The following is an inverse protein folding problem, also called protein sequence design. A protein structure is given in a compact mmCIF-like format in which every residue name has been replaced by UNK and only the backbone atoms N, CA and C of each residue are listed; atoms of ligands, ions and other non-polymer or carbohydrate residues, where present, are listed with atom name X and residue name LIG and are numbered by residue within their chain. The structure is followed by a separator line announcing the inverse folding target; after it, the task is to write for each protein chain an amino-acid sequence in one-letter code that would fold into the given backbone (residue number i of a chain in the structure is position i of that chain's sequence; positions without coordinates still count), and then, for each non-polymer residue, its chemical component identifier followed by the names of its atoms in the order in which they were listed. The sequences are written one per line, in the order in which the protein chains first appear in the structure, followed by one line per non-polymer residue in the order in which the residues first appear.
data_IF_180254050917
#
_entry.id   IF_180254050917
#
_cell.length_a   1.000
_cell.length_b   1.000
_cell.length_c   1.000
_cell.angle_alpha   90.00
_cell.angle_beta   90.00
_cell.angle_gamma   90.00
#
_symmetry.space_group_name_H-M   'P 1'
#
loop_
_entity.id
_entity.type
_entity.pdbx_description
1 polymer ?
#
# COMPACT_ATOMS: atom_id res chain seq x y z
N UNK A 1 -19.53 -11.55 1.35
CA UNK A 1 -21.27 -11.57 1.29
C UNK A 1 -21.52 -10.49 0.89
N UNK A 2 -22.92 -10.65 -0.02
CA UNK A 2 -23.29 -9.01 -0.60
C UNK A 2 -23.22 -7.87 0.79
N UNK A 3 -24.19 -8.48 2.03
CA UNK A 3 -24.03 -7.66 3.04
C UNK A 3 -23.10 -6.86 3.78
N UNK A 4 -21.85 -6.68 3.42
CA UNK A 4 -20.93 -6.20 4.11
C UNK A 4 -20.00 -6.05 2.36
N UNK A 5 -20.28 -5.54 1.10
CA UNK A 5 -19.69 -5.21 -0.08
C UNK A 5 -19.94 -3.82 -0.08
N UNK A 6 -19.12 -2.21 -0.20
CA UNK A 6 -19.84 -1.33 0.68
C UNK A 6 -19.84 -0.87 -0.99
N UNK A 7 -20.00 -1.11 -2.55
CA UNK A 7 -20.47 -0.79 -3.40
C UNK A 7 -19.18 -0.53 -4.80
N UNK A 8 -19.55 -1.11 -5.74
CA UNK A 8 -18.67 -0.84 -6.82
C UNK A 8 -18.53 -0.25 -7.23
N UNK A 9 -18.84 1.62 -7.07
CA UNK A 9 -18.74 2.81 -6.88
C UNK A 9 -16.86 3.06 -6.12
N UNK A 10 -16.62 2.35 -4.85
CA UNK A 10 -16.02 2.55 -3.77
C UNK A 10 -15.00 1.40 -3.71
N UNK A 11 -14.75 0.69 -4.67
CA UNK A 11 -14.06 -0.90 -4.16
C UNK A 11 -13.38 -0.86 -5.64
N UNK A 12 -11.82 -1.02 -6.09
CA UNK A 12 -11.53 -1.60 -6.61
C UNK A 12 -10.96 -3.26 -6.90
N UNK A 13 -10.52 -3.34 -5.45
CA UNK A 13 -10.23 -5.10 -5.74
C UNK A 13 -10.66 -5.91 -4.36
N UNK A 14 -11.30 -6.91 -4.87
CA UNK A 14 -11.73 -7.77 -3.95
C UNK A 14 -10.84 -8.71 -3.18
N UNK A 15 -10.67 -8.73 -1.68
CA UNK A 15 -9.72 -9.36 -1.39
C UNK A 15 -10.39 -10.98 -0.79
N UNK A 16 -9.66 -11.75 -0.19
CA UNK A 16 -10.09 -12.74 0.61
C UNK A 16 -8.43 -13.06 1.59
N UNK A 17 -8.63 -13.34 2.70
CA UNK A 17 -7.28 -14.04 3.71
C UNK A 17 -7.83 -15.23 3.66
N UNK A 18 -6.88 -16.43 3.39
CA UNK A 18 -7.26 -17.48 3.46
C UNK A 18 -5.96 -18.23 3.98
N UNK A 19 -6.67 -18.75 5.43
CA UNK A 19 -6.10 -19.47 6.48
C UNK A 19 -6.66 -20.88 6.44
N UNK A 20 -6.20 -22.03 6.03
CA UNK A 20 -6.65 -23.27 5.76
C UNK A 20 -5.45 -24.33 6.05
N UNK A 21 -4.49 -23.96 5.92
CA UNK A 21 -3.75 -24.90 6.64
C UNK A 21 -3.86 -25.75 8.42
N UNK A 22 -3.95 -26.78 8.22
CA UNK A 22 -4.82 -27.72 9.15
C UNK A 22 -3.32 -28.65 9.63
N UNK A 23 -3.52 -29.41 11.19
CA UNK A 23 -3.68 -30.43 11.77
C UNK A 23 -1.45 -30.39 11.40
N UNK A 24 -0.96 -29.63 11.26
CA UNK A 24 0.28 -29.13 10.95
C UNK A 24 1.03 -29.29 9.76
N UNK A 25 -0.20 -29.46 9.07
CA UNK A 25 0.50 -29.81 6.98
C UNK A 25 0.18 -28.22 6.46
N UNK A 26 1.04 -27.77 5.32
CA UNK A 26 0.00 -27.04 4.15
C UNK A 26 -0.77 -27.08 3.57
N UNK A 27 -1.72 -26.27 3.15
CA UNK A 27 -2.61 -26.79 2.13
C UNK A 27 -2.85 -26.06 1.11
N UNK A 28 -2.45 -26.55 -0.13
CA UNK A 28 -2.09 -25.92 -1.43
C UNK A 28 -3.23 -26.21 -2.29
N UNK A 29 -4.45 -25.66 -1.81
CA UNK A 29 -5.74 -25.38 -2.67
C UNK A 29 -5.71 -23.81 -2.88
N UNK A 30 -6.33 -23.95 -4.42
CA UNK A 30 -6.35 -22.92 -4.85
C UNK A 30 -7.65 -22.09 -4.45
N UNK A 31 -8.73 -23.02 -3.29
CA UNK A 31 -9.89 -22.51 -3.07
C UNK A 31 -10.58 -21.61 -4.54
N UNK A 32 -10.73 -22.56 -5.47
CA UNK A 32 -11.38 -21.99 -6.70
C UNK A 32 -12.88 -21.72 -6.53
N UNK A 33 -13.66 -22.37 -5.50
CA UNK A 33 -15.18 -22.24 -4.88
C UNK A 33 -15.17 -20.85 -4.53
N UNK A 34 -14.20 -20.34 -3.65
CA UNK A 34 -14.18 -18.86 -2.83
C UNK A 34 -13.73 -17.96 -4.17
N UNK A 35 -12.77 -17.81 -4.86
CA UNK A 35 -12.39 -17.26 -5.70
C UNK A 35 -13.62 -17.19 -7.08
N UNK A 36 -14.53 -17.72 -7.29
CA UNK A 36 -15.64 -17.65 -8.00
C UNK A 36 -16.79 -17.27 -7.74
N UNK A 37 -16.65 -17.40 -5.97
CA UNK A 37 -17.68 -16.76 -5.50
C UNK A 37 -17.66 -15.16 -5.54
N UNK A 38 -15.96 -14.54 -5.55
CA UNK A 38 -15.82 -13.12 -5.77
C UNK A 38 -15.72 -12.76 -6.59
N UNK A 39 -15.65 -13.45 -7.92
CA UNK A 39 -15.39 -13.13 -9.05
C UNK A 39 -17.30 -12.75 -9.28
N UNK A 40 -18.15 -13.79 -9.06
CA UNK A 40 -19.44 -13.11 -9.14
C UNK A 40 -20.22 -12.00 -8.26
N UNK A 41 -19.57 -11.71 -7.01
CA UNK A 41 -20.06 -11.03 -6.38
C UNK A 41 -19.75 -9.58 -7.13
N UNK A 42 -18.78 -9.28 -7.96
CA UNK A 42 -18.81 -7.96 -8.60
C UNK A 42 -18.79 -8.05 -9.87
N UNK A 43 -19.94 -9.19 -10.10
CA UNK A 43 -20.24 -9.70 -11.76
C UNK A 43 -18.86 -9.57 -13.04
N UNK A 44 -17.44 -9.95 -12.15
CA UNK A 44 -16.62 -9.85 -13.19
C UNK A 44 -15.92 -8.59 -13.36
N UNK A 45 -16.36 -7.43 -12.93
CA UNK A 45 -16.09 -6.47 -12.85
C UNK A 45 -15.04 -5.58 -12.33
N UNK A 46 -14.23 -6.38 -11.02
CA UNK A 46 -13.15 -6.40 -10.41
C UNK A 46 -12.23 -7.25 -9.87
N UNK A 47 -11.14 -6.69 -10.31
CA UNK A 47 -9.96 -8.12 -9.24
C UNK A 47 -10.34 -8.36 -8.30
N UNK A 48 -9.56 -9.70 -8.24
CA UNK A 48 -9.82 -10.65 -7.10
C UNK A 48 -8.41 -11.12 -6.67
N UNK A 49 -7.92 -10.98 -5.51
CA UNK A 49 -6.78 -11.07 -4.94
C UNK A 49 -6.93 -11.81 -3.39
N UNK A 50 -5.70 -12.71 -3.08
CA UNK A 50 -5.49 -13.06 -1.93
C UNK A 50 -4.74 -12.39 -1.12
N UNK A 51 -4.99 -11.42 -0.72
CA UNK A 51 -4.58 -10.32 0.33
C UNK A 51 -3.79 -10.80 1.93
N UNK A 52 -4.53 -11.61 2.58
CA UNK A 52 -3.17 -13.04 3.36
C UNK A 52 -3.51 -14.28 3.02
N UNK A 53 -2.70 -14.81 3.42
CA UNK A 53 -2.54 -16.57 3.53
C UNK A 53 -1.44 -16.58 4.63
N UNK A 54 -1.62 -17.94 4.84
CA UNK A 54 -1.41 -18.87 5.41
C UNK A 54 -0.25 -19.63 4.37
N UNK A 55 -0.95 -21.19 3.84
CA UNK A 55 -0.30 -21.63 2.66
C UNK A 55 -0.38 -21.17 1.40
N UNK A 56 0.79 -20.74 0.52
CA UNK A 56 0.56 -20.30 -1.08
C UNK A 56 0.12 -21.82 -1.29
N UNK A 57 -0.70 -21.41 -2.30
CA UNK A 57 -1.87 -22.19 -3.18
C UNK A 57 -0.39 -23.32 -4.07
N UNK A 58 -1.20 -24.27 -4.45
CA UNK A 58 0.25 -25.05 -5.53
C UNK A 58 -0.31 -24.52 -6.72
N UNK A 59 0.98 -24.03 -7.66
CA UNK A 59 0.69 -23.11 -9.17
C UNK A 59 -0.14 -23.72 -9.82
N UNK A 60 0.17 -25.82 -10.07
CA UNK A 60 -0.78 -26.44 -11.34
C UNK A 60 -2.20 -26.41 -10.04
N UNK A 61 -2.39 -26.33 -9.26
CA UNK A 61 -4.03 -26.30 -8.85
C UNK A 61 -4.44 -24.89 -9.28
N UNK A 62 -3.87 -23.78 -9.11
CA UNK A 62 -4.09 -22.58 -9.61
C UNK A 62 -4.48 -22.66 -11.25
N UNK A 63 -3.55 -22.98 -12.09
CA UNK A 63 -3.27 -23.62 -13.55
C UNK A 63 -4.87 -24.34 -14.02
N UNK A 64 -5.24 -25.38 -13.27
CA UNK A 64 -6.18 -26.34 -13.60
C UNK A 64 -7.46 -25.93 -13.42
N UNK A 65 -7.71 -25.46 -12.27
CA UNK A 65 -8.48 -24.46 -11.48
C UNK A 65 -9.26 -23.36 -12.24
N UNK A 66 -8.49 -22.82 -13.10
CA UNK A 66 -8.26 -21.28 -13.49
C UNK A 66 -8.69 -20.44 -12.41
N UNK A 67 -8.35 -20.44 -11.13
CA UNK A 67 -8.41 -19.37 -9.70
C UNK A 67 -7.14 -18.85 -10.14
N UNK A 68 -7.92 -17.44 -10.96
CA UNK A 68 -6.81 -16.38 -11.55
C UNK A 68 -6.77 -15.41 -9.86
N UNK A 69 -6.25 -15.34 -9.02
CA UNK A 69 -5.99 -14.95 -8.02
C UNK A 69 -4.85 -13.92 -8.37
N UNK A 70 -5.30 -12.73 -8.40
CA UNK A 70 -4.31 -11.48 -8.50
C UNK A 70 -2.76 -11.42 -8.13
N UNK A 71 -2.52 -11.67 -6.70
CA UNK A 71 -1.64 -11.54 -5.81
C UNK A 71 -1.63 -12.67 -4.94
N UNK A 72 -0.75 -13.37 -4.08
CA UNK A 72 -0.74 -13.73 -3.15
C UNK A 72 0.24 -13.27 -2.02
N UNK A 73 -0.04 -12.95 -0.59
CA UNK A 73 0.57 -12.72 0.51
C UNK A 73 0.56 -13.06 1.54
N UNK A 74 1.58 -14.05 1.90
CA UNK A 74 1.53 -14.81 2.79
C UNK A 74 1.92 -13.91 4.05
N UNK A 75 1.75 -14.33 5.53
CA UNK A 75 1.78 -13.52 6.47
C UNK A 75 3.00 -13.40 6.74
N UNK A 76 3.90 -12.95 7.55
CA UNK A 76 5.17 -12.96 8.10
C UNK A 76 5.16 -13.86 9.20
N UNK A 77 6.85 -13.85 9.20
CA UNK A 77 7.38 -14.78 10.71
C UNK A 77 7.53 -16.41 10.18
N UNK A 78 6.43 -16.64 11.08
CA UNK A 78 6.26 -18.05 11.14
C UNK A 78 5.57 -19.03 9.60
N UNK A 79 4.49 -17.84 8.98
CA UNK A 79 3.83 -17.79 8.21
C UNK A 79 4.55 -18.49 6.81
N UNK A 80 5.54 -17.44 6.51
CA UNK A 80 6.02 -17.77 5.05
C UNK A 80 7.71 -18.51 5.22
N UNK A 81 7.92 -18.59 6.72
CA UNK A 81 9.17 -19.09 6.80
C UNK A 81 9.37 -20.82 7.57
N UNK A 82 7.78 -21.40 7.81
CA UNK A 82 7.56 -22.74 8.05
C UNK A 82 7.32 -23.50 7.16
N UNK A 83 8.29 -25.31 7.03
CA UNK A 83 7.62 -25.60 6.37
C UNK A 83 6.14 -26.66 6.82
N UNK A 84 5.65 -26.25 8.07
CA UNK A 84 4.61 -26.17 8.16
C UNK A 84 3.17 -25.53 7.24
N UNK A 85 3.66 -24.84 7.03
CA UNK A 85 3.01 -23.36 6.20
C UNK A 85 3.28 -23.48 4.62
N UNK A 86 4.56 -23.33 4.63
CA UNK A 86 5.26 -23.56 3.12
C UNK A 86 6.45 -24.15 2.62
N UNK A 87 6.65 -25.43 2.84
CA UNK A 87 7.50 -26.19 2.23
C UNK A 87 8.48 -25.88 1.28
N UNK A 88 9.22 -25.82 1.32
CA UNK A 88 10.57 -24.76 0.61
C UNK A 88 10.86 -24.85 -0.99
N UNK A 89 10.26 -26.40 -1.12
CA UNK A 89 10.04 -27.08 -2.67
C UNK A 89 8.86 -26.34 -3.11
N UNK A 90 8.00 -26.12 -2.13
CA UNK A 90 7.12 -25.55 -2.85
C UNK A 90 6.91 -24.01 -3.07
N UNK A 91 7.55 -23.03 -2.49
CA UNK A 91 7.84 -21.97 -2.42
C UNK A 91 8.61 -21.60 -3.85
N UNK A 92 9.89 -22.33 -3.31
CA UNK A 92 11.00 -22.27 -5.15
C UNK A 92 9.92 -23.03 -6.38
N UNK A 93 8.94 -23.81 -6.33
CA UNK A 93 8.22 -24.14 -7.12
C UNK A 93 7.33 -22.85 -8.03
N UNK A 94 6.76 -22.51 -7.13
CA UNK A 94 5.71 -21.19 -7.28
C UNK A 94 6.60 -20.03 -8.03
N UNK A 95 7.70 -19.86 -7.23
CA UNK A 95 8.27 -18.42 -7.35
C UNK A 95 9.35 -18.71 -8.67
N UNK A 96 9.63 -19.57 -9.12
CA UNK A 96 10.12 -20.34 -10.72
C UNK A 96 9.18 -20.88 -11.79
N UNK A 97 8.13 -20.71 -11.40
CA UNK A 97 7.18 -20.88 -12.55
C UNK A 97 6.82 -19.67 -13.37
N UNK A 98 6.96 -19.52 -14.97
CA UNK A 98 6.16 -18.81 -15.65
C UNK A 98 5.07 -18.37 -15.16
N UNK A 99 3.84 -18.63 -14.07
CA UNK A 99 3.05 -18.25 -13.91
C UNK A 99 2.83 -17.12 -13.12
N UNK A 100 4.52 -17.30 -11.89
CA UNK A 100 3.80 -16.24 -11.38
C UNK A 100 4.79 -15.07 -11.39
N UNK A 101 3.99 -13.57 -11.12
CA UNK A 101 5.53 -12.93 -11.55
C UNK A 101 6.23 -12.30 -10.26
N UNK A 102 7.11 -12.00 -10.66
CA UNK A 102 8.62 -12.05 -9.44
C UNK A 102 8.90 -10.10 -9.64
N UNK A 103 9.61 -9.65 -8.71
CA UNK A 103 10.46 -8.53 -8.76
C UNK A 103 10.74 -8.11 -9.84
N UNK A 104 12.04 -9.11 -10.42
CA UNK A 104 12.59 -8.82 -11.62
C UNK A 104 12.15 -9.07 -12.79
N UNK A 105 10.86 -9.17 -12.76
CA UNK A 105 9.76 -9.35 -14.07
C UNK A 105 8.96 -8.29 -14.02
N UNK A 106 9.00 -7.66 -13.24
CA UNK A 106 8.06 -6.44 -13.20
C UNK A 106 8.65 -5.12 -13.95
N UNK A 107 7.88 -4.44 -14.78
CA UNK A 107 8.37 -3.12 -15.87
C UNK A 107 8.77 -2.38 -14.23
N UNK A 108 9.81 -0.97 -14.65
CA UNK A 108 9.62 -0.17 -13.87
C UNK A 108 8.48 1.14 -13.71
N UNK A 109 7.74 0.74 -12.37
CA UNK A 109 6.95 1.29 -12.58
C UNK A 109 6.93 3.35 -12.75
N UNK A 110 8.07 3.23 -12.06
CA UNK A 110 8.18 4.93 -12.67
C UNK A 110 7.91 5.66 -13.85
N UNK A 111 8.00 4.76 -14.85
CA UNK A 111 7.86 5.00 -16.43
C UNK A 111 7.02 3.86 -17.05
N UNK A 112 6.47 3.62 -15.96
CA UNK A 112 5.74 2.44 -17.18
C UNK A 112 4.15 3.17 -17.73
N UNK A 113 4.11 3.20 -18.46
CA UNK A 113 2.58 4.36 -19.57
C UNK A 113 1.39 3.43 -19.07
N UNK A 114 1.21 4.21 -18.11
CA UNK A 114 -0.35 4.55 -17.83
C UNK A 114 -1.62 4.99 -18.68
N UNK A 115 -2.21 4.04 -19.45
CA UNK A 115 -2.89 4.02 -20.28
C UNK A 115 -4.53 4.36 -20.24
N UNK A 116 -5.31 5.15 -20.26
CA UNK A 116 -5.93 5.64 -19.86
C UNK A 116 -6.71 6.30 -18.57
N UNK A 117 -5.66 6.36 -18.13
CA UNK A 117 -5.84 7.28 -16.54
C UNK A 117 -4.95 8.69 -17.07
N UNK A 118 -6.00 9.60 -17.59
CA UNK A 118 -5.64 11.10 -17.76
C UNK A 118 -5.35 11.28 -16.42
N UNK A 119 -4.25 11.40 -15.07
CA UNK A 119 -3.88 12.31 -14.09
C UNK A 119 -5.09 13.31 -14.33
N UNK A 120 -5.76 13.62 -13.25
CA UNK A 120 -6.01 15.11 -12.70
C UNK A 120 -5.07 16.06 -13.66
N UNK A 121 -5.06 16.91 -14.36
CA UNK A 121 -4.25 18.04 -14.79
C UNK A 121 -3.40 18.06 -13.45
N UNK A 122 -2.08 18.15 -13.10
CA UNK A 122 -1.56 19.04 -12.17
C UNK A 122 -1.51 20.44 -12.55
N UNK A 123 -2.35 21.15 -11.76
CA UNK A 123 -2.54 22.61 -11.97
C UNK A 123 -1.37 23.04 -12.46
N UNK A 124 -0.90 23.40 -13.54
CA UNK A 124 0.26 23.96 -14.27
C UNK A 124 0.70 25.26 -12.82
N UNK A 125 2.11 25.35 -12.75
CA UNK A 125 2.02 26.04 -11.26
C UNK A 125 2.26 27.36 -11.74
N UNK A 126 0.99 28.51 -11.43
CA UNK A 126 0.86 29.21 -11.86
C UNK A 126 1.09 30.55 -10.52
N UNK A 127 1.93 30.75 -10.44
CA UNK A 127 2.28 31.58 -8.95
C UNK A 127 3.00 30.79 -8.33
N UNK A 128 3.82 31.40 -7.56
CA UNK A 128 5.01 31.00 -6.42
C UNK A 128 3.99 30.27 -5.70
N UNK A 129 4.45 28.89 -4.94
CA UNK A 129 3.66 27.88 -4.01
C UNK A 129 3.29 29.01 -2.78
N UNK A 130 2.15 29.14 -2.86
CA UNK A 130 1.76 29.63 -1.35
C UNK A 130 2.55 28.66 -0.04
N UNK A 131 3.04 28.75 0.56
CA UNK A 131 3.15 28.50 1.58
C UNK A 131 2.53 27.74 2.61
N UNK A 132 2.36 26.64 2.89
CA UNK A 132 0.76 25.71 3.59
C UNK A 132 1.66 25.50 4.50
N UNK A 133 2.54 25.92 5.85
CA UNK A 133 2.54 25.28 7.00
C UNK A 133 2.15 23.76 7.07
N UNK A 134 3.45 23.10 7.47
CA UNK A 134 2.84 21.69 7.80
C UNK A 134 2.34 20.68 6.71
N UNK A 135 2.27 21.20 5.49
CA UNK A 135 1.87 20.44 4.26
C UNK A 135 3.24 20.04 3.67
N UNK A 136 3.52 18.56 3.71
CA UNK A 136 4.78 18.23 2.91
C UNK A 136 4.94 17.36 1.75
N UNK A 137 3.67 17.74 1.14
CA UNK A 137 3.49 16.30 -0.05
C UNK A 137 2.74 17.28 -1.07
N UNK A 138 2.32 18.52 -0.64
CA UNK A 138 1.26 19.70 -1.58
C UNK A 138 -0.05 18.59 -2.08
N UNK A 139 -0.90 18.48 -0.82
CA UNK A 139 -1.91 17.74 -0.75
C UNK A 139 -3.12 18.84 -0.46
N UNK A 140 -2.42 19.92 -0.22
CA UNK A 140 -3.19 20.99 0.70
C UNK A 140 -4.08 20.31 2.37
N UNK A 141 -3.38 19.37 2.45
CA UNK A 141 -3.96 18.91 3.77
C UNK A 141 -2.82 18.63 4.78
N UNK A 142 -2.93 19.22 5.91
CA UNK A 142 -2.13 18.52 7.09
C UNK A 142 -2.42 17.69 7.77
N UNK A 143 -1.79 16.18 7.48
CA UNK A 143 -2.72 14.76 8.32
C UNK A 143 -0.76 13.97 8.36
N UNK A 144 -1.33 13.12 8.68
CA UNK A 144 -0.36 11.85 8.94
C UNK A 144 0.74 11.56 8.31
N UNK A 145 0.46 11.71 6.52
CA UNK A 145 1.74 11.62 5.76
C UNK A 145 2.52 12.63 5.83
N UNK A 146 2.60 14.04 6.56
CA UNK A 146 2.98 15.16 6.34
C UNK A 146 3.86 14.66 7.41
N UNK A 147 3.49 14.23 8.52
CA UNK A 147 4.02 13.87 10.21
C UNK A 147 5.36 12.38 9.47
N UNK A 148 4.77 11.34 8.15
CA UNK A 148 6.08 10.44 7.50
C UNK A 148 7.06 11.05 6.84
N UNK A 149 6.59 12.18 5.98
CA UNK A 149 7.63 13.09 5.15
C UNK A 149 8.86 13.39 6.44
N UNK A 150 8.11 14.03 7.44
CA UNK A 150 9.08 14.66 8.12
C UNK A 150 10.12 13.83 9.40
N UNK A 151 8.92 12.79 9.48
CA UNK A 151 10.33 11.92 10.48
C UNK A 151 11.69 11.28 9.90
N UNK A 152 11.07 11.18 7.85
CA UNK A 152 12.06 10.69 7.31
C UNK A 152 13.25 11.48 6.87
N UNK A 153 12.33 12.77 7.13
CA UNK A 153 13.56 14.21 6.60
C UNK A 153 14.34 14.05 7.91
N UNK A 154 14.04 14.43 9.18
CA UNK A 154 14.87 14.06 10.52
C UNK A 154 15.20 12.81 10.61
N UNK A 155 15.08 11.74 10.11
CA UNK A 155 16.16 10.62 10.16
C UNK A 155 17.14 10.32 9.18
N UNK A 156 17.06 11.48 8.07
CA UNK A 156 17.91 11.66 6.96
C UNK A 156 17.96 10.28 5.98
N UNK A 157 16.67 9.95 5.80
CA UNK A 157 16.31 8.87 4.78
C UNK A 157 15.83 9.49 3.43
N UNK A 158 15.43 10.69 3.40
CA UNK A 158 15.15 12.02 2.39
C UNK A 158 16.00 13.68 2.88
N UNK A 159 17.01 14.11 1.92
CA UNK A 159 17.17 15.07 2.25
C UNK A 159 16.21 16.44 1.57
N UNK A 160 15.40 16.10 1.25
CA UNK A 160 14.70 17.34 0.97
C UNK A 160 12.49 16.92 0.34
N UNK A 161 12.16 17.89 0.52
CA UNK A 161 10.82 17.86 0.14
C UNK A 161 9.95 17.91 -1.11
N UNK A 162 8.66 17.53 -1.64
CA UNK A 162 8.82 18.07 -2.62
C UNK A 162 8.24 19.76 -2.68
N UNK A 163 8.14 19.93 -1.67
CA UNK A 163 7.82 21.50 -1.33
C UNK A 163 8.63 22.24 -0.86
N UNK A 164 8.94 23.59 -0.93
CA UNK A 164 9.80 24.33 0.12
C UNK A 164 9.91 24.12 1.21
N UNK A 165 11.22 24.00 1.88
CA UNK A 165 11.82 23.95 3.40
C UNK A 165 10.85 24.42 3.93
N UNK A 166 10.73 26.01 3.77
CA UNK A 166 9.75 26.53 4.43
C UNK A 166 8.15 25.77 5.31
N UNK A 167 7.72 25.22 4.65
CA UNK A 167 6.63 24.31 4.74
C UNK A 167 6.96 23.89 6.12
N UNK A 168 8.04 23.06 6.58
CA UNK A 168 8.23 21.86 7.66
C UNK A 168 8.99 22.93 8.77
N UNK A 169 9.68 24.41 8.28
CA UNK A 169 9.87 25.19 9.94
C UNK A 169 9.12 25.62 10.20
N UNK A 170 8.08 24.91 11.40
CA UNK A 170 6.55 25.06 12.37
C UNK A 170 7.05 25.97 13.03
N UNK A 171 8.64 26.37 13.61
CA UNK A 171 8.58 27.33 14.51
C UNK A 171 9.17 28.50 14.18
N UNK A 172 9.86 28.70 12.81
CA UNK A 172 10.35 29.87 12.31
C UNK A 172 11.42 29.73 12.78
N UNK A 173 12.59 29.19 12.96
CA UNK A 173 14.17 29.21 13.35
C UNK A 173 14.85 29.11 12.43
N UNK A 174 13.87 29.13 10.89
CA UNK A 174 15.26 28.68 10.06
C UNK A 174 15.90 27.30 9.69
N UNK A 175 15.43 26.07 10.75
CA UNK A 175 16.26 25.25 10.91
C UNK A 175 15.00 24.13 10.92
N UNK A 176 15.11 23.20 9.95
CA UNK A 176 13.78 22.00 10.23
C UNK A 176 14.79 20.81 10.65
N UNK A 177 13.88 20.57 12.13
CA UNK A 177 14.58 19.72 13.28
C UNK A 177 12.99 18.70 13.65
N UNK A 178 13.72 17.36 15.02
CA UNK A 178 12.93 17.52 15.75
C UNK A 178 11.62 17.66 16.74
N UNK A 179 12.25 19.13 16.85
CA UNK A 179 11.35 20.47 17.67
C UNK A 179 10.13 20.53 16.21
N UNK A 180 10.58 20.82 14.97
CA UNK A 180 8.96 20.74 13.93
C UNK A 180 8.01 19.55 13.84
N UNK A 181 9.02 18.52 13.75
CA UNK A 181 8.44 17.30 13.94
C UNK A 181 7.53 17.10 15.37
N UNK A 182 7.99 17.54 16.37
CA UNK A 182 7.43 17.66 17.93
C UNK A 182 5.73 18.72 17.75
N UNK A 183 5.98 19.89 16.83
CA UNK A 183 4.74 21.12 16.72
C UNK A 183 4.07 20.46 15.59
N UNK A 184 4.22 19.67 14.49
CA UNK A 184 3.47 18.74 13.87
C UNK A 184 2.43 17.97 14.21
N UNK A 185 2.77 17.01 15.25
CA UNK A 185 2.24 16.15 15.65
C UNK A 185 1.17 16.41 16.59
N UNK A 186 1.71 18.05 17.68
CA UNK A 186 1.11 18.82 18.62
C UNK A 186 -0.21 18.97 17.68
N UNK A 187 0.10 19.74 16.12
CA UNK A 187 -1.19 19.87 15.75
C UNK A 187 -2.18 19.04 14.94
N UNK A 188 -1.45 17.85 14.36
CA UNK A 188 -2.52 16.27 14.16
C UNK A 188 -2.75 15.97 15.58
N UNK A 189 -2.61 15.89 16.68
CA UNK A 189 -3.47 15.56 18.05
C UNK A 189 -4.37 16.88 18.78
N UNK A 190 -4.18 17.82 17.85
CA UNK A 190 -5.49 18.45 18.26
C UNK A 190 -5.45 19.64 19.45
N UNK A 191 -3.41 19.77 19.69
CA UNK A 191 -3.26 20.50 21.48
C UNK A 191 -3.01 21.68 20.94
N UNK A 192 -2.99 21.70 19.30
CA UNK A 192 -2.45 23.28 18.97
C UNK A 192 -3.57 23.21 18.00
N UNK A 193 -3.99 24.44 17.48
CA UNK A 193 -4.66 24.57 16.41
C UNK A 193 -4.24 25.82 15.07
N UNK A 194 -2.87 26.32 15.10
CA UNK A 194 -2.05 26.83 14.30
C UNK A 194 -0.79 26.52 14.56
N UNK A 195 0.03 26.89 14.18
CA UNK A 195 1.65 26.87 14.04
C UNK A 195 2.31 27.65 14.45
N UNK A 196 3.28 28.18 15.44
CA UNK A 196 3.87 28.63 15.83
C UNK A 196 4.54 29.38 15.18
N UNK A 197 4.99 29.67 13.86
CA UNK A 197 5.64 30.53 12.86
C UNK A 197 4.08 31.27 12.51
N UNK A 198 3.06 30.74 12.77
CA UNK A 198 2.06 31.48 12.12
C UNK A 198 1.82 32.79 12.72
N UNK A 199 2.61 33.03 13.67
CA UNK A 199 2.52 34.47 15.14
C UNK A 199 3.24 35.05 15.05
N UNK A 200 4.22 35.35 14.05
CA UNK A 200 5.41 36.16 13.51
C UNK A 200 4.69 36.99 12.41
#
# INVERSE_FOLDING_TARGET
SPAWYPGDDVVDIVGYDKYNAKDGLPNGSAISSTFYNLVQLTGGKKLVAMTENDTIPRVQNLIDEKAGWLYFCPWYDWWIMSEQNNPSEWVKEMYQSDYCITLDELPDLKTYPISGYEPPEEDEPSKEPEIVYGDLNNDKIVNSSDAALMSRYVLEIISEFSVPMENADLNGDGVVNSVDYTILQRYLLEVITKFPVEDN
#
